data_IF_218982705967
#
_entry.id   IF_218982705967
#
_cell.length_a   1.000
_cell.length_b   1.000
_cell.length_c   1.000
_cell.angle_alpha   90.00
_cell.angle_beta   90.00
_cell.angle_gamma   90.00
#
_symmetry.space_group_name_H-M   'P 1'
#
loop_
_entity.id
_entity.type
_entity.pdbx_description
1 polymer ?
#
# COMPACT_ATOMS: atom_id res chain seq x y z
N UNK A 1 7.49 17.45 -9.42
CA UNK A 1 6.12 17.66 -8.62
C UNK A 1 5.20 16.31 -8.84
N UNK A 2 5.60 14.98 -9.65
CA UNK A 2 4.75 14.27 -10.10
C UNK A 2 4.98 12.70 -9.57
N UNK A 3 5.37 12.77 -8.44
CA UNK A 3 6.11 11.52 -7.49
C UNK A 3 5.12 10.68 -6.18
N UNK A 4 4.06 11.53 -6.34
CA UNK A 4 3.04 11.24 -5.46
C UNK A 4 1.60 10.80 -5.71
N UNK A 5 0.53 9.73 -5.31
CA UNK A 5 -0.47 10.01 -5.53
C UNK A 5 -1.15 10.35 -4.65
N UNK A 6 -1.73 11.26 -4.49
CA UNK A 6 -2.80 11.82 -3.78
C UNK A 6 -4.28 11.45 -3.87
N UNK A 7 -4.88 10.41 -2.10
CA UNK A 7 -5.62 9.92 -2.10
C UNK A 7 -6.40 10.61 -0.46
N UNK A 8 -7.77 10.30 -0.88
CA UNK A 8 -8.51 10.61 0.21
C UNK A 8 -8.49 9.68 1.10
N UNK A 9 -8.65 10.15 2.71
CA UNK A 9 -8.33 9.02 3.47
C UNK A 9 -9.58 8.09 3.79
N UNK A 10 -10.64 8.37 3.57
CA UNK A 10 -12.04 7.26 3.02
C UNK A 10 -11.39 6.63 2.41
N UNK A 11 -10.87 6.04 1.39
CA UNK A 11 -9.82 4.95 0.36
C UNK A 11 -8.87 4.60 0.77
N UNK A 12 -8.42 4.97 2.64
CA UNK A 12 -7.34 3.72 3.03
C UNK A 12 -7.70 2.97 3.96
N UNK A 13 -7.88 1.63 3.10
CA UNK A 13 -8.13 0.58 3.93
C UNK A 13 -7.94 0.09 5.29
N UNK A 14 -6.51 -0.23 5.81
CA UNK A 14 -5.50 -0.50 6.58
C UNK A 14 -4.18 0.65 6.69
N UNK A 15 -3.83 0.38 7.63
CA UNK A 15 -2.36 0.45 8.15
C UNK A 15 -1.85 -0.26 9.30
N UNK A 16 -0.46 -0.72 9.10
CA UNK A 16 0.04 -1.71 9.48
C UNK A 16 1.88 -1.21 9.46
N UNK A 17 2.22 -2.40 10.07
CA UNK A 17 3.51 -2.82 9.75
C UNK A 17 4.09 -4.34 9.97
N UNK A 18 5.07 -4.38 9.28
CA UNK A 18 5.53 -5.70 8.81
C UNK A 18 6.31 -6.67 10.18
N UNK A 19 5.78 -7.66 10.79
CA UNK A 19 6.95 -7.85 12.26
C UNK A 19 7.13 -9.28 11.52
N UNK A 20 6.61 -10.24 10.37
CA UNK A 20 7.61 -11.00 10.03
C UNK A 20 9.36 -10.92 9.85
N UNK A 21 9.92 -11.01 10.73
CA UNK A 21 11.45 -10.97 10.81
C UNK A 21 12.23 -11.09 9.55
N UNK A 22 11.77 -11.29 8.52
CA UNK A 22 12.21 -11.62 7.23
C UNK A 22 11.88 -10.31 6.46
N UNK A 23 11.18 -9.61 6.67
CA UNK A 23 10.32 -8.42 5.99
C UNK A 23 10.91 -6.88 6.37
N UNK A 24 12.05 -6.94 7.26
CA UNK A 24 12.52 -5.76 7.98
C UNK A 24 11.05 -5.06 8.49
N UNK A 25 12.16 -4.40 9.58
CA UNK A 25 10.13 -3.32 10.27
C UNK A 25 9.97 -2.31 9.44
N UNK A 26 8.48 -2.56 8.45
CA UNK A 26 8.41 -1.44 7.35
C UNK A 26 7.02 -1.62 7.72
N UNK A 27 6.45 0.05 7.96
CA UNK A 27 5.42 0.58 7.80
C UNK A 27 4.21 0.42 5.92
N UNK A 28 3.27 0.03 6.85
CA UNK A 28 2.60 0.01 5.16
C UNK A 28 1.02 0.68 5.48
N UNK A 29 0.60 0.83 4.23
CA UNK A 29 -0.66 1.39 3.91
C UNK A 29 -1.17 0.96 3.02
N UNK A 30 -2.66 0.37 3.33
CA UNK A 30 -3.34 -0.43 2.12
C UNK A 30 -4.60 0.79 1.48
N UNK A 31 -4.97 0.54 0.35
CA UNK A 31 -5.75 1.51 0.02
C UNK A 31 -6.73 1.08 -1.31
N UNK A 32 -7.62 1.78 -1.51
CA UNK A 32 -8.47 1.05 -2.82
C UNK A 32 -8.36 2.46 -3.63
N UNK A 33 -7.97 1.91 -4.83
CA UNK A 33 -7.75 3.16 -5.89
C UNK A 33 -8.89 2.77 -7.24
N UNK A 34 -9.83 3.50 -6.80
CA UNK A 34 -10.99 3.04 -8.08
C UNK A 34 -10.47 3.62 -9.94
N UNK A 35 -9.65 4.53 -9.57
CA UNK A 35 -9.12 4.38 -10.98
C UNK A 35 -8.07 3.38 -11.63
N UNK A 36 -7.46 2.64 -11.03
CA UNK A 36 -6.92 1.20 -11.26
C UNK A 36 -8.01 0.23 -11.94
N UNK A 37 -7.54 -0.11 -13.47
CA UNK A 37 -8.55 -1.39 -13.86
C UNK A 37 -8.40 -2.67 -13.32
N UNK A 38 -7.25 -2.80 -13.04
CA UNK A 38 -6.51 -3.68 -12.03
C UNK A 38 -5.78 -3.58 -11.23
N UNK A 39 -6.22 -4.81 -10.17
CA UNK A 39 -5.51 -4.72 -9.30
C UNK A 39 -5.80 -2.93 -7.80
N UNK A 40 -6.77 -2.93 -7.44
CA UNK A 40 -7.73 -1.87 -7.51
C UNK A 40 -7.06 -1.51 -5.77
N UNK A 41 -6.81 -3.19 -4.99
CA UNK A 41 -6.46 -2.79 -3.67
C UNK A 41 -4.76 -2.93 -4.02
N UNK A 42 -4.14 -2.05 -3.19
CA UNK A 42 -3.11 -1.19 -3.36
C UNK A 42 -2.10 -1.56 -1.80
N UNK A 43 -0.96 -1.61 -1.84
CA UNK A 43 -0.59 -1.72 -0.85
C UNK A 43 0.94 -0.22 -1.12
N UNK A 44 1.27 0.23 -0.16
CA UNK A 44 2.39 1.90 -0.38
C UNK A 44 3.22 1.63 0.79
N UNK A 45 4.81 1.74 0.92
CA UNK A 45 5.64 1.40 2.36
C UNK A 45 6.28 3.09 2.32
N UNK A 46 6.15 4.17 1.78
CA UNK A 46 6.40 5.13 1.78
C UNK A 46 5.08 6.49 1.29
N UNK A 47 5.10 6.72 2.35
CA UNK A 47 3.34 7.90 2.36
C UNK A 47 3.54 8.76 4.01
N UNK A 48 3.14 9.80 3.51
CA UNK A 48 2.54 10.82 4.91
C UNK A 48 1.37 11.26 4.70
N UNK A 49 0.74 11.65 5.60
CA UNK A 49 -0.35 12.55 5.56
C UNK A 49 -0.35 14.14 5.64
N UNK A 50 -1.15 14.45 4.50
CA UNK A 50 -1.21 16.27 4.16
C UNK A 50 -2.22 16.68 4.69
N UNK A 51 -2.79 17.08 5.14
CA UNK A 51 -4.61 17.91 5.60
C UNK A 51 -5.25 16.60 5.94
N UNK A 52 -6.47 16.40 4.90
CA UNK A 52 -7.03 15.34 4.98
C UNK A 52 -7.18 14.49 3.84
N UNK A 53 -5.75 14.36 3.15
CA UNK A 53 -5.12 13.40 2.32
C UNK A 53 -4.20 12.65 2.66
N UNK A 54 -4.11 11.22 2.08
CA UNK A 54 -2.67 10.26 2.14
C UNK A 54 -1.83 10.67 1.03
N UNK A 55 -0.67 10.99 1.00
CA UNK A 55 0.41 11.07 -0.03
C UNK A 55 1.42 9.86 0.08
N UNK A 56 1.09 9.16 -1.40
CA UNK A 56 1.58 7.93 -1.12
C UNK A 56 2.63 7.52 -2.52
N UNK A 57 4.01 7.79 -2.10
CA UNK A 57 5.11 7.55 -3.07
C UNK A 57 4.78 6.50 -4.49
N UNK A 58 4.62 7.23 -5.37
CA UNK A 58 4.59 6.18 -7.11
C UNK A 58 5.66 4.87 -7.01
N UNK A 59 7.18 5.24 -6.72
CA UNK A 59 7.69 4.25 -6.73
C UNK A 59 7.99 3.12 -5.88
N UNK A 60 7.32 2.82 -4.70
CA UNK A 60 6.83 2.47 -3.33
C UNK A 60 5.22 1.82 -3.82
N UNK A 61 4.39 2.20 -4.74
CA UNK A 61 3.32 1.69 -5.01
C UNK A 61 2.84 0.27 -5.70
N UNK A 62 2.16 -1.06 -5.19
CA UNK A 62 2.42 -2.08 -5.78
C UNK A 62 0.95 -2.24 -5.04
N UNK A 63 -0.19 -3.12 -6.41
CA UNK A 63 -1.40 -3.52 -6.83
C UNK A 63 -1.22 -5.11 -5.60
N UNK A 64 -2.05 -5.02 -5.46
CA UNK A 64 -2.55 -6.36 -4.27
C UNK A 64 -3.33 -7.48 -4.76
N UNK A 65 -4.74 -6.90 -4.89
CA UNK A 65 -5.81 -7.44 -5.77
C UNK A 65 -6.15 -7.01 -6.31
N UNK A 66 -7.85 -7.07 -6.93
CA UNK A 66 -8.81 -6.15 -7.95
C UNK A 66 -10.00 -6.10 -6.96
N UNK A 67 -9.95 -6.68 -6.09
CA UNK A 67 -11.71 -6.01 -5.31
C UNK A 67 -10.72 -6.17 -3.62
N UNK A 68 -12.01 -5.43 -2.54
CA UNK A 68 -12.30 -5.25 -1.97
C UNK A 68 -12.31 -6.85 -0.70
N UNK A 69 -13.46 -7.27 -1.39
CA UNK A 69 -14.06 -8.35 -0.56
C UNK A 69 -12.72 -9.46 -1.06
N UNK A 70 -12.00 -9.87 -2.06
CA UNK A 70 -10.66 -10.57 -2.04
C UNK A 70 -9.60 -10.06 -0.76
N UNK A 71 -9.68 -8.60 -0.68
CA UNK A 71 -8.84 -8.46 0.75
C UNK A 71 -9.00 -8.99 1.65
N UNK A 72 -10.38 -9.18 2.34
CA UNK A 72 -10.83 -9.51 3.26
C UNK A 72 -9.97 -10.98 3.66
N UNK A 73 -9.56 -11.66 2.17
CA UNK A 73 -9.58 -12.83 2.55
C UNK A 73 -7.80 -13.40 2.79
N UNK A 74 -6.99 -12.20 1.95
CA UNK A 74 -5.88 -12.35 2.26
C UNK A 74 -5.35 -12.53 3.87
N UNK A 75 -4.22 -13.45 3.34
CA UNK A 75 -3.48 -13.59 5.16
C UNK A 75 -2.53 -12.94 5.26
N UNK A 76 -2.18 -12.26 6.68
CA UNK A 76 -1.16 -11.68 7.04
C UNK A 76 0.03 -11.82 6.50
N UNK A 77 0.75 -13.02 6.13
CA UNK A 77 1.86 -13.27 5.37
C UNK A 77 2.30 -12.93 4.12
N UNK A 78 1.18 -12.69 3.16
CA UNK A 78 0.41 -12.74 1.96
C UNK A 78 0.95 -10.97 1.90
N UNK A 79 0.41 -10.64 2.73
CA UNK A 79 -0.09 -8.96 2.70
C UNK A 79 1.92 -8.02 3.45
N UNK A 80 2.28 -8.77 4.32
CA UNK A 80 4.01 -8.49 4.51
C UNK A 80 4.85 -8.70 3.78
N UNK A 81 4.59 -10.02 2.51
CA UNK A 81 5.45 -10.01 1.21
C UNK A 81 5.11 -8.78 0.58
N UNK A 82 4.05 -8.65 -0.20
CA UNK A 82 3.87 -7.84 -0.42
C UNK A 82 4.11 -6.07 0.00
N UNK A 83 4.10 -5.80 1.14
CA UNK A 83 4.62 -4.68 2.09
C UNK A 83 6.24 -4.73 1.38
N UNK A 84 7.28 -5.61 1.90
CA UNK A 84 8.28 -5.67 1.36
C UNK A 84 8.79 -5.88 0.21
N UNK A 85 7.87 -6.14 -0.80
CA UNK A 85 8.16 -6.26 -2.02
C UNK A 85 8.02 -4.46 -2.69
N UNK A 86 6.75 -3.87 -2.01
CA UNK A 86 6.59 -2.45 -2.66
C UNK A 86 7.87 -1.69 -1.66
N UNK A 87 8.70 -1.84 -0.56
CA UNK A 87 9.55 -1.08 -0.16
C UNK A 87 10.79 -1.72 -0.87
N UNK A 88 11.18 -2.80 -1.16
CA UNK A 88 12.42 -3.32 -2.36
C UNK A 88 12.05 -3.16 -3.39
N UNK A 89 11.09 -2.53 -4.10
CA UNK A 89 10.45 -1.47 -6.08
C UNK A 89 11.01 -0.17 -5.95
N UNK A 90 10.35 0.97 -4.52
CA UNK A 90 10.97 1.78 -4.45
C UNK A 90 12.33 2.46 -3.94
N UNK A 91 12.89 1.39 -3.32
CA UNK A 91 14.25 1.37 -2.37
C UNK A 91 15.54 1.31 -4.03
N UNK A 92 15.31 0.94 -5.28
CA UNK A 92 15.99 1.07 -6.34
C UNK A 92 16.46 2.49 -7.01
#
# INVERSE_FOLDING_TARGET
>A
MGNYIKLQLENILTEGQTIAPEYCDKKYVIYYNPKETRQKVRINTDYYQNDNVMMLCKSYDRGLCDAIEEYEKLNLKYIESQAYGSWMDGAR
#
